data_IF_358359660099
#
_entry.id   IF_358359660099
#
_cell.length_a   1.000
_cell.length_b   1.000
_cell.length_c   1.000
_cell.angle_alpha   90.00
_cell.angle_beta   90.00
_cell.angle_gamma   90.00
#
_symmetry.space_group_name_H-M   'P 1'
#
loop_
_entity.id
_entity.type
_entity.pdbx_description
1 polymer ?
#
# COMPACT_ATOMS: atom_id res chain seq x y z
N UNK A 1 25.18 27.21 43.25
CA UNK A 1 25.02 26.49 42.09
C UNK A 1 23.25 25.78 41.40
N UNK A 2 22.96 26.77 41.07
CA UNK A 2 21.57 26.59 40.58
C UNK A 2 21.52 25.99 39.85
N UNK A 3 20.72 24.20 39.49
CA UNK A 3 20.80 23.47 38.49
C UNK A 3 19.41 23.39 37.86
N UNK A 4 18.93 24.79 36.83
CA UNK A 4 17.92 24.76 36.62
C UNK A 4 17.13 24.03 35.82
N UNK A 5 16.32 22.88 36.24
CA UNK A 5 15.93 22.03 35.42
C UNK A 5 15.51 22.27 34.21
N UNK A 6 15.49 21.58 33.06
CA UNK A 6 15.41 21.88 31.73
C UNK A 6 14.20 22.17 31.29
N UNK A 7 13.43 22.92 30.66
CA UNK A 7 12.26 23.28 30.16
C UNK A 7 11.78 21.93 28.95
N UNK A 8 10.40 21.72 28.86
CA UNK A 8 9.64 20.21 28.81
C UNK A 8 10.33 20.60 26.62
N UNK A 9 10.61 21.91 26.38
CA UNK A 9 11.00 22.18 25.19
C UNK A 9 12.35 21.91 24.27
N UNK A 10 13.23 22.53 25.60
CA UNK A 10 14.69 21.71 25.60
C UNK A 10 14.71 20.35 25.71
N UNK A 11 13.70 19.49 26.44
CA UNK A 11 13.85 18.00 26.47
C UNK A 11 13.62 17.47 24.95
N UNK A 12 12.33 18.15 24.60
CA UNK A 12 12.09 17.37 23.07
C UNK A 12 12.70 17.98 22.15
N UNK A 13 13.49 18.95 22.04
CA UNK A 13 14.41 19.42 21.27
C UNK A 13 15.88 18.31 21.44
N UNK A 14 16.22 18.31 22.36
CA UNK A 14 17.22 16.96 22.89
C UNK A 14 17.20 15.39 22.50
N UNK A 15 15.89 15.26 22.62
CA UNK A 15 15.47 14.28 21.68
C UNK A 15 15.29 13.95 20.47
N UNK A 16 14.86 14.86 19.61
CA UNK A 16 14.31 15.07 17.89
C UNK A 16 15.98 14.85 17.76
N UNK A 17 16.96 15.98 17.94
CA UNK A 17 18.35 15.72 17.30
C UNK A 17 18.96 14.33 17.68
N UNK A 18 18.51 14.07 18.79
CA UNK A 18 19.14 12.09 19.18
C UNK A 18 18.80 11.34 17.85
N UNK A 19 17.25 11.46 17.60
CA UNK A 19 16.60 10.89 16.31
C UNK A 19 17.20 10.69 15.25
N UNK A 20 17.66 12.14 14.96
CA UNK A 20 18.04 12.77 13.88
C UNK A 20 19.64 12.04 13.39
N UNK A 21 20.08 12.07 14.83
CA UNK A 21 21.35 11.71 14.51
C UNK A 21 21.85 10.02 13.98
N UNK A 22 20.59 9.66 14.98
CA UNK A 22 20.45 7.93 14.94
C UNK A 22 19.82 7.81 12.89
N UNK A 23 19.02 8.02 12.76
CA UNK A 23 18.74 8.27 11.11
C UNK A 23 19.91 8.51 10.45
N UNK A 24 20.43 9.43 10.65
CA UNK A 24 21.31 9.57 9.41
C UNK A 24 22.69 8.65 9.34
N UNK A 25 23.07 8.32 10.92
CA UNK A 25 23.80 7.04 10.88
C UNK A 25 23.34 5.74 10.24
N UNK A 26 22.22 5.25 10.53
CA UNK A 26 21.46 4.65 9.67
C UNK A 26 21.88 4.30 8.28
N UNK A 27 21.60 5.26 7.42
CA UNK A 27 21.04 6.30 6.42
C UNK A 27 22.71 5.99 5.70
N UNK A 28 23.83 6.33 6.16
CA UNK A 28 24.98 6.27 5.97
C UNK A 28 25.78 4.99 5.84
N UNK A 29 25.47 3.80 6.73
CA UNK A 29 25.67 2.46 6.77
C UNK A 29 24.98 1.83 5.64
N UNK A 30 23.79 2.32 5.29
CA UNK A 30 23.05 1.25 3.77
C UNK A 30 24.08 2.34 2.77
N UNK A 31 24.75 2.64 2.59
CA UNK A 31 25.57 2.96 1.43
C UNK A 31 26.80 1.92 1.03
N UNK A 32 26.63 1.05 1.31
CA UNK A 32 27.41 0.26 0.28
C UNK A 32 27.36 -0.26 -0.92
N UNK A 33 27.94 -0.32 -1.70
CA UNK A 33 27.37 -0.66 -3.36
C UNK A 33 28.30 -2.18 -3.49
N UNK A 34 27.70 -3.28 -2.65
CA UNK A 34 27.98 -4.82 -2.91
C UNK A 34 27.55 -4.82 -4.31
N UNK A 35 28.54 -5.02 -4.72
CA UNK A 35 29.19 -5.68 -6.19
C UNK A 35 29.28 -7.11 -5.65
N UNK A 36 28.48 -7.90 -5.17
CA UNK A 36 28.22 -9.27 -5.66
C UNK A 36 27.35 -9.60 -6.57
N UNK A 37 27.60 -11.01 -7.31
CA UNK A 37 26.63 -11.82 -8.32
C UNK A 37 25.09 -11.20 -8.13
N UNK A 38 24.27 -11.26 -9.34
CA UNK A 38 23.14 -11.01 -9.23
C UNK A 38 22.62 -12.34 -9.44
N UNK A 39 22.30 -12.46 -7.79
CA UNK A 39 21.39 -13.65 -7.60
C UNK A 39 19.54 -12.84 -8.17
N UNK A 40 19.71 -13.77 -8.97
CA UNK A 40 18.19 -13.31 -9.38
C UNK A 40 17.38 -13.34 -8.02
N UNK A 41 16.90 -11.56 -8.11
CA UNK A 41 15.47 -11.35 -7.43
C UNK A 41 14.50 -12.43 -7.19
N UNK A 42 14.56 -13.15 -5.93
CA UNK A 42 12.84 -13.40 -5.88
C UNK A 42 11.76 -12.87 -6.41
N UNK A 43 11.03 -13.38 -7.71
CA UNK A 43 9.96 -12.95 -7.96
C UNK A 43 8.98 -12.73 -6.83
N UNK A 44 8.63 -11.13 -7.18
CA UNK A 44 7.74 -10.21 -6.33
C UNK A 44 6.70 -11.22 -6.52
N UNK A 45 5.46 -11.51 -5.75
CA UNK A 45 4.21 -11.91 -5.87
C UNK A 45 2.99 -10.71 -5.34
N UNK A 46 2.38 -10.37 -6.20
CA UNK A 46 1.32 -9.78 -5.51
C UNK A 46 -0.13 -10.21 -6.17
N UNK A 47 -1.39 -9.67 -5.85
CA UNK A 47 -2.59 -9.94 -6.65
C UNK A 47 -3.18 -8.03 -7.55
N UNK A 48 -3.94 -8.84 -7.75
CA UNK A 48 -5.02 -8.18 -8.86
C UNK A 48 -6.27 -8.80 -8.60
N UNK A 49 -7.18 -7.44 -8.61
CA UNK A 49 -8.68 -7.90 -8.96
C UNK A 49 -9.60 -6.83 -9.57
N UNK A 50 -10.88 -6.88 -9.59
CA UNK A 50 -11.38 -5.44 -10.22
C UNK A 50 -13.03 -5.44 -10.09
N UNK A 51 -13.84 -4.80 -10.53
CA UNK A 51 -15.49 -5.13 -10.60
C UNK A 51 -15.64 -6.54 -11.25
N UNK A 52 -14.98 -6.16 -12.35
CA UNK A 52 -15.36 -7.58 -13.83
C UNK A 52 -13.84 -8.69 -13.56
N UNK A 53 -13.30 -7.99 -12.84
CA UNK A 53 -12.09 -9.28 -12.29
C UNK A 53 -11.89 -10.03 -10.96
N UNK A 54 -12.05 -11.26 -11.25
CA UNK A 54 -11.69 -11.85 -10.16
C UNK A 54 -10.21 -12.10 -9.33
N UNK A 55 -9.93 -12.10 -7.93
CA UNK A 55 -8.68 -11.94 -7.25
C UNK A 55 -8.02 -13.04 -8.32
N UNK A 56 -6.27 -12.46 -8.41
CA UNK A 56 -5.99 -13.44 -9.24
C UNK A 56 -4.50 -12.91 -8.38
N UNK A 57 -3.32 -13.96 -8.86
CA UNK A 57 -1.98 -13.59 -8.05
C UNK A 57 -1.30 -13.32 -9.59
N UNK A 58 -0.30 -12.44 -9.45
CA UNK A 58 0.52 -11.68 -10.75
C UNK A 58 2.15 -11.73 -10.23
N UNK A 59 3.04 -11.29 -11.14
CA UNK A 59 4.27 -11.12 -10.66
C UNK A 59 4.11 -9.55 -10.46
N UNK A 60 5.03 -8.74 -9.95
CA UNK A 60 5.38 -7.60 -9.99
C UNK A 60 5.56 -6.58 -11.24
N UNK A 61 6.23 -7.47 -12.07
CA UNK A 61 7.14 -7.27 -13.16
C UNK A 61 5.47 -7.09 -14.38
N UNK A 62 3.92 -7.57 -13.93
CA UNK A 62 3.12 -7.76 -14.95
C UNK A 62 2.57 -6.63 -14.50
N UNK A 63 2.33 -5.94 -13.34
CA UNK A 63 1.42 -5.18 -12.59
C UNK A 63 1.14 -4.03 -13.21
N UNK A 64 1.78 -3.60 -14.12
CA UNK A 64 1.59 -2.09 -15.01
C UNK A 64 0.77 -2.54 -16.22
N UNK A 65 0.29 -3.83 -16.64
CA UNK A 65 -0.43 -4.71 -17.87
C UNK A 65 -1.74 -4.63 -17.08
N UNK A 66 -2.14 -4.78 -15.53
CA UNK A 66 -3.63 -4.68 -15.22
C UNK A 66 -3.72 -3.36 -14.49
N UNK A 67 -2.61 -2.58 -14.04
CA UNK A 67 -3.23 -1.41 -13.54
C UNK A 67 -2.47 -0.32 -14.34
N UNK A 68 -2.30 0.63 -15.51
CA UNK A 68 -1.06 1.62 -15.89
C UNK A 68 -0.85 2.54 -15.28
N UNK A 69 -1.46 3.19 -14.06
CA UNK A 69 -1.04 3.76 -13.33
C UNK A 69 -0.05 3.87 -11.48
N UNK A 70 0.52 2.15 -12.10
CA UNK A 70 0.85 1.14 -10.55
C UNK A 70 1.98 2.16 -10.34
N UNK A 71 1.94 2.27 -9.41
CA UNK A 71 3.67 3.27 -8.64
C UNK A 71 4.15 4.46 -9.38
N UNK A 72 3.38 4.79 -10.21
CA UNK A 72 3.96 6.30 -11.00
C UNK A 72 2.56 7.07 -10.48
N UNK A 73 1.41 6.84 -10.71
CA UNK A 73 0.44 8.20 -10.70
C UNK A 73 -0.85 7.22 -9.66
N UNK A 74 -0.67 6.36 -8.93
CA UNK A 74 -1.79 5.66 -8.43
C UNK A 74 -2.03 6.41 -7.10
N UNK A 75 -3.03 5.69 -6.63
CA UNK A 75 -3.73 6.21 -5.22
C UNK A 75 -3.10 4.65 -4.18
N UNK A 76 -3.21 4.64 -2.74
CA UNK A 76 -2.80 3.97 -2.15
C UNK A 76 -4.24 3.91 -1.08
N UNK A 77 -5.04 2.89 -0.85
CA UNK A 77 -5.84 2.46 0.31
C UNK A 77 -5.36 1.64 1.29
N UNK A 78 -5.09 1.30 2.28
CA UNK A 78 -4.90 0.57 3.31
C UNK A 78 -5.87 -0.12 4.04
N UNK A 79 -5.57 -1.93 3.53
CA UNK A 79 -7.06 -2.89 4.37
C UNK A 79 -6.34 -2.83 5.21
N UNK A 80 -7.83 -3.01 5.91
CA UNK A 80 -8.05 -2.33 8.05
C UNK A 80 -7.63 -3.88 8.57
N UNK A 81 -6.19 -3.71 8.77
CA UNK A 81 -6.09 -4.38 10.28
C UNK A 81 -5.01 -5.49 9.24
N UNK A 82 -4.82 -5.28 8.03
CA UNK A 82 -3.84 -6.09 6.79
C UNK A 82 -2.59 -5.52 6.77
N UNK A 83 -1.54 -5.78 6.70
CA UNK A 83 -0.29 -5.28 6.52
C UNK A 83 -0.20 -5.05 4.87
N UNK A 84 -1.43 -4.75 4.19
CA UNK A 84 -1.96 -4.95 2.86
C UNK A 84 -2.21 -3.51 1.93
N UNK A 85 -1.31 -2.85 0.98
CA UNK A 85 -1.98 -1.84 0.49
C UNK A 85 -2.97 -2.01 -1.30
N UNK A 86 -4.00 -1.26 -0.74
CA UNK A 86 -4.63 -1.71 -2.56
C UNK A 86 -4.12 -0.30 -3.04
N UNK A 87 -3.66 -0.97 -4.61
CA UNK A 87 -3.04 0.71 -5.67
C UNK A 87 -4.60 0.45 -6.08
N UNK A 88 -4.87 1.43 -6.35
CA UNK A 88 -5.89 2.26 -7.69
C UNK A 88 -5.20 3.26 -8.26
N UNK A 89 -6.46 3.28 -9.64
CA UNK A 89 -6.51 4.14 -10.24
C UNK A 89 -7.37 5.54 -9.90
N UNK A 90 -7.12 6.84 -9.62
CA UNK A 90 -8.08 8.26 -8.79
C UNK A 90 -8.69 8.24 -9.76
N UNK A 91 -8.71 8.01 -11.22
CA UNK A 91 -9.54 8.57 -12.72
C UNK A 91 -10.85 7.72 -12.47
N UNK A 92 -10.47 6.32 -11.75
CA UNK A 92 -11.70 5.53 -11.75
C UNK A 92 -12.19 5.35 -10.45
N UNK A 93 -12.19 6.29 -9.99
CA UNK A 93 -12.72 6.66 -8.45
C UNK A 93 -14.58 7.46 -8.82
N UNK A 94 -15.59 6.73 -8.18
CA UNK A 94 -17.03 7.87 -8.53
C UNK A 94 -17.44 7.83 -7.50
N UNK A 95 -17.95 9.30 -7.10
CA UNK A 95 -18.40 10.02 -5.95
C UNK A 95 -20.00 9.68 -5.92
N UNK A 96 -20.68 8.71 -5.29
CA UNK A 96 -22.21 9.24 -4.90
C UNK A 96 -22.51 9.62 -3.62
N UNK A 97 -22.94 11.05 -3.42
CA UNK A 97 -23.10 11.58 -2.12
C UNK A 97 -21.81 11.54 -1.57
N UNK A 98 -21.85 10.91 -0.48
CA UNK A 98 -20.32 11.36 0.73
C UNK A 98 -20.04 10.20 0.24
N UNK A 99 -20.29 8.78 -0.07
CA UNK A 99 -19.57 7.79 -0.09
C UNK A 99 -18.83 7.91 -1.61
N UNK A 100 -17.49 7.09 -2.19
CA UNK A 100 -16.79 6.87 -3.00
C UNK A 100 -16.58 5.46 -3.36
N UNK A 101 -16.47 5.47 -4.58
CA UNK A 101 -16.86 3.76 -5.55
C UNK A 101 -15.59 3.62 -6.19
N UNK A 102 -14.45 2.46 -5.94
CA UNK A 102 -13.68 2.40 -7.11
C UNK A 102 -14.36 1.42 -8.50
N UNK A 103 -14.63 1.53 -9.39
CA UNK A 103 -15.06 1.35 -10.69
C UNK A 103 -14.08 0.77 -11.36
N UNK A 104 -12.65 0.59 -10.83
CA UNK A 104 -11.94 -0.26 -12.19
C UNK A 104 -11.13 -1.59 -11.41
N UNK A 105 -10.04 -1.55 -12.28
CA UNK A 105 -8.78 -2.45 -11.71
C UNK A 105 -8.02 -1.87 -10.31
N UNK A 106 -7.95 -2.69 -9.56
CA UNK A 106 -6.73 -2.67 -8.33
C UNK A 106 -5.79 -3.48 -8.31
N UNK A 107 -4.46 -3.20 -7.71
CA UNK A 107 -3.32 -4.09 -7.60
C UNK A 107 -3.13 -4.21 -5.53
N UNK A 108 -3.35 -5.23 -4.76
CA UNK A 108 -2.92 -5.80 -3.43
C UNK A 108 -0.99 -5.85 -3.74
N UNK A 109 -0.92 -5.51 -2.71
CA UNK A 109 0.51 -5.78 -2.36
C UNK A 109 0.81 -5.35 -0.77
N UNK A 110 1.88 -6.58 -0.20
CA UNK A 110 1.81 -6.57 1.18
C UNK A 110 3.00 -5.76 1.52
N UNK A 111 3.19 -5.09 2.58
CA UNK A 111 4.20 -4.37 2.94
C UNK A 111 5.17 -4.80 4.07
N UNK A 112 5.95 -4.69 4.96
CA UNK A 112 7.03 -5.37 5.68
C UNK A 112 6.86 -4.33 6.93
N UNK A 113 7.08 -4.86 7.93
CA UNK A 113 7.18 -3.80 8.92
C UNK A 113 8.34 -2.61 8.71
N UNK A 114 9.30 -2.38 8.21
CA UNK A 114 9.57 -1.11 7.51
C UNK A 114 9.47 -0.62 6.16
N UNK A 115 8.07 -1.00 5.40
CA UNK A 115 7.34 -0.82 4.79
C UNK A 115 7.99 -0.75 3.38
N UNK A 116 9.03 -2.28 3.25
CA UNK A 116 9.30 -2.88 2.05
C UNK A 116 8.11 -3.36 1.10
N UNK A 117 7.56 -3.33 0.51
CA UNK A 117 7.04 -4.41 -0.31
C UNK A 117 7.33 -5.98 -0.87
N UNK A 118 6.96 -6.48 -0.36
CA UNK A 118 7.45 -8.32 -0.29
C UNK A 118 5.87 -9.70 -0.59
N UNK A 119 6.50 -10.33 -1.15
CA UNK A 119 5.36 -11.25 -1.38
C UNK A 119 4.29 -11.65 -0.82
N UNK A 120 2.99 -11.65 -1.48
CA UNK A 120 1.55 -12.09 -0.72
C UNK A 120 1.47 -13.50 0.16
N UNK A 121 1.35 -13.55 0.84
CA UNK A 121 1.10 -15.34 1.69
C UNK A 121 -0.05 -15.07 1.09
N UNK A 122 -0.30 -17.14 1.13
CA UNK A 122 -1.64 -17.39 0.83
C UNK A 122 -2.52 -17.31 2.09
N UNK A 123 -2.35 -16.68 3.09
CA UNK A 123 -3.17 -16.36 4.13
C UNK A 123 -3.47 -14.57 3.93
N UNK A 124 -2.99 -14.32 2.80
CA UNK A 124 -3.09 -12.76 2.63
C UNK A 124 -4.41 -12.57 1.24
N UNK A 125 -4.55 -13.76 0.47
CA UNK A 125 -5.19 -14.20 -0.72
C UNK A 125 -6.93 -14.16 -0.05
N UNK A 126 -6.77 -14.88 1.27
CA UNK A 126 -8.32 -15.57 1.82
C UNK A 126 -8.73 -14.09 2.35
N UNK A 127 -8.13 -13.37 2.96
CA UNK A 127 -8.62 -11.93 3.77
C UNK A 127 -8.94 -11.23 2.45
N UNK A 128 -8.30 -11.00 1.50
CA UNK A 128 -8.60 -9.98 -0.04
C UNK A 128 -9.80 -10.88 -0.04
N UNK A 129 -9.76 -11.76 -0.15
CA UNK A 129 -11.35 -12.33 -0.64
C UNK A 129 -12.37 -12.35 0.15
N UNK A 130 -12.70 -11.68 1.15
CA UNK A 130 -13.38 -11.80 2.45
C UNK A 130 -13.48 -10.22 2.17
N UNK A 131 -12.42 -9.16 1.91
CA UNK A 131 -12.25 -8.01 1.56
C UNK A 131 -13.58 -7.65 0.39
N UNK A 132 -12.90 -7.83 -0.61
CA UNK A 132 -13.66 -8.13 -1.57
C UNK A 132 -15.35 -8.22 -1.84
N UNK A 133 -15.52 -9.54 -1.52
CA UNK A 133 -17.12 -10.04 -0.69
C UNK A 133 -17.68 -8.74 0.00
N UNK A 134 -16.66 -8.24 0.99
CA UNK A 134 -17.76 -7.56 1.86
C UNK A 134 -17.74 -6.30 1.43
N UNK A 135 -17.17 -5.59 0.43
CA UNK A 135 -17.27 -4.07 -0.16
C UNK A 135 -17.59 -3.86 -1.51
N UNK A 136 -17.99 -5.62 -1.99
CA UNK A 136 -18.29 -5.32 -3.63
C UNK A 136 -19.71 -4.99 -3.35
N UNK A 137 -19.51 -3.87 -4.57
CA UNK A 137 -21.15 -3.44 -4.41
C UNK A 137 -21.94 -3.96 -5.62
N UNK A 138 -23.22 -3.44 -5.89
CA UNK A 138 -24.01 -3.67 -7.07
C UNK A 138 -24.38 -1.84 -7.26
N UNK A 139 -23.92 -1.41 -8.33
CA UNK A 139 -24.57 0.21 -8.13
C UNK A 139 -25.64 0.11 -9.54
N UNK A 140 -26.42 1.29 -9.85
CA UNK A 140 -27.41 1.45 -10.66
C UNK A 140 -27.10 2.54 -11.88
N UNK A 141 -26.98 2.17 -12.61
CA UNK A 141 -26.55 3.76 -13.87
C UNK A 141 -27.83 3.34 -14.73
N UNK A 142 -29.18 3.59 -14.43
CA UNK A 142 -30.49 3.73 -14.99
C UNK A 142 -30.79 2.60 -14.98
N UNK A 143 -31.12 1.90 -16.37
CA UNK A 143 -30.95 0.70 -16.36
C UNK A 143 -30.09 -0.36 -16.06
N UNK A 144 -28.61 -0.37 -16.52
CA UNK A 144 -27.82 -1.26 -16.45
C UNK A 144 -27.40 -0.90 -14.77
N UNK A 145 -26.61 -2.32 -14.19
CA UNK A 145 -26.16 -2.34 -13.17
C UNK A 145 -24.74 -3.00 -13.19
N UNK A 146 -23.78 -2.60 -12.28
CA UNK A 146 -22.43 -3.01 -12.27
C UNK A 146 -21.95 -3.17 -10.95
N UNK A 147 -20.72 -4.22 -10.99
CA UNK A 147 -20.20 -4.15 -9.82
C UNK A 147 -19.11 -3.28 -9.18
N UNK A 148 -19.01 -2.32 -8.23
CA UNK A 148 -17.79 -1.11 -7.72
C UNK A 148 -17.64 -1.68 -6.33
N UNK A 149 -16.26 -1.30 -6.20
CA UNK A 149 -15.72 -1.43 -4.48
C UNK A 149 -16.19 -0.13 -3.75
N UNK A 150 -16.68 -0.50 -2.59
CA UNK A 150 -17.09 1.13 -1.79
C UNK A 150 -15.29 1.06 -1.17
N UNK A 151 -14.97 1.95 -1.01
CA UNK A 151 -13.88 3.16 0.04
C UNK A 151 -14.39 3.72 0.70
N UNK A 152 -14.00 3.70 2.28
CA UNK A 152 -14.83 4.06 3.28
C UNK A 152 -15.30 5.65 3.10
#
# INVERSE_FOLDING_TARGET
MNKTKPTLARQTYEKVCAIETILNRLLADSRTPVSGPLVPERPLYLATAGPEMPLSVIRLEDASDYLPCFDEADLLYGIPGLPILMSYCPEQIMDIGEESYLVGPMIFFRIDHIGNTVSLQVADLYQLAEFLEEHSVILMQGVESFVAIQLD
#
